data_IF_157575112750
#
_entry.id   IF_157575112750
#
_cell.length_a   1.000
_cell.length_b   1.000
_cell.length_c   1.000
_cell.angle_alpha   90.00
_cell.angle_beta   90.00
_cell.angle_gamma   90.00
#
_symmetry.space_group_name_H-M   'P 1'
#
loop_
_entity.id
_entity.type
_entity.pdbx_description
1 polymer ?
#
# COMPACT_ATOMS: atom_id res chain seq x y z
N UNK A 1 -24.97 25.86 11.40
CA UNK A 1 -23.32 25.41 10.69
C UNK A 1 -23.91 23.44 11.30
N UNK A 2 -23.36 22.56 10.37
CA UNK A 2 -23.07 21.41 10.76
C UNK A 2 -21.73 21.27 10.75
N UNK A 3 -21.63 19.71 11.83
CA UNK A 3 -20.41 19.37 11.59
C UNK A 3 -20.07 18.10 11.73
N UNK A 4 -19.19 17.61 11.45
CA UNK A 4 -18.53 16.08 11.87
C UNK A 4 -17.28 16.20 12.99
N UNK A 5 -17.30 15.14 13.92
CA UNK A 5 -16.79 14.87 15.07
C UNK A 5 -16.20 13.53 14.76
N UNK A 6 -15.31 13.55 14.38
CA UNK A 6 -14.16 12.16 14.54
C UNK A 6 -13.65 12.05 15.81
N UNK A 7 -13.71 10.89 16.87
CA UNK A 7 -13.14 10.83 17.86
C UNK A 7 -12.41 9.50 17.68
N UNK A 8 -11.41 9.19 18.64
CA UNK A 8 -10.71 7.79 18.54
C UNK A 8 -10.21 7.78 19.60
N UNK A 9 -9.25 6.54 19.79
CA UNK A 9 -8.46 6.22 21.19
C UNK A 9 -6.89 6.84 21.11
N UNK A 10 -7.24 7.74 22.39
CA UNK A 10 -6.10 8.69 22.72
C UNK A 10 -4.94 7.87 23.06
N UNK A 11 -4.98 6.48 23.33
CA UNK A 11 -3.30 5.55 22.68
C UNK A 11 -3.23 5.38 21.61
N UNK A 12 -3.72 4.99 20.83
CA UNK A 12 -3.18 4.78 19.30
C UNK A 12 -2.88 6.33 18.58
N UNK A 13 -3.79 7.03 18.69
CA UNK A 13 -3.08 8.86 18.57
C UNK A 13 -1.91 8.85 19.18
N UNK A 14 -1.64 8.69 20.56
CA UNK A 14 -0.13 9.68 20.85
C UNK A 14 0.56 8.67 20.55
N UNK A 15 0.93 7.07 19.92
CA UNK A 15 1.45 6.52 19.54
C UNK A 15 2.19 6.45 18.51
N UNK A 16 1.31 6.96 17.32
CA UNK A 16 1.43 7.77 16.63
C UNK A 16 2.41 8.66 16.21
N UNK A 17 1.97 9.96 17.10
CA UNK A 17 2.38 11.04 17.41
C UNK A 17 3.66 10.97 17.68
N UNK A 18 3.61 10.32 18.69
CA UNK A 18 5.47 10.07 18.89
C UNK A 18 6.20 9.27 18.18
N UNK A 19 6.27 8.27 17.06
CA UNK A 19 6.84 7.85 16.07
C UNK A 19 7.07 8.79 15.33
N UNK A 20 6.48 9.86 15.04
CA UNK A 20 6.67 11.30 14.43
C UNK A 20 7.64 11.94 15.00
N UNK A 21 7.46 12.52 16.11
CA UNK A 21 7.96 13.18 16.61
C UNK A 21 9.40 12.48 17.05
N UNK A 22 9.74 11.11 17.31
CA UNK A 22 11.09 10.33 17.72
C UNK A 22 11.74 10.19 15.91
N UNK A 23 10.94 10.71 14.77
CA UNK A 23 12.06 11.08 13.76
C UNK A 23 12.68 12.57 13.31
N UNK A 24 12.33 12.56 14.56
CA UNK A 24 12.52 14.43 14.67
C UNK A 24 11.61 15.70 14.08
N UNK A 25 10.39 14.92 13.38
CA UNK A 25 9.63 15.93 12.61
C UNK A 25 8.64 16.84 13.34
N UNK A 26 7.54 17.72 13.07
CA UNK A 26 7.05 18.33 14.36
C UNK A 26 5.50 17.69 13.25
N UNK A 27 4.58 17.29 13.87
CA UNK A 27 3.18 16.76 13.26
C UNK A 27 2.23 18.52 13.32
N UNK A 28 2.05 18.59 11.98
CA UNK A 28 1.50 19.87 11.76
C UNK A 28 -0.30 19.71 12.30
N UNK A 29 -0.80 18.36 11.38
CA UNK A 29 -2.37 18.15 11.60
C UNK A 29 -2.08 16.95 11.74
N UNK A 30 -3.65 16.68 11.82
CA UNK A 30 -3.84 14.98 11.35
C UNK A 30 -5.29 14.83 10.79
N UNK A 31 -5.16 13.82 10.25
CA UNK A 31 -6.27 13.63 9.18
C UNK A 31 -6.80 12.49 8.82
N UNK A 32 -8.00 12.32 9.48
CA UNK A 32 -8.74 10.80 8.98
C UNK A 32 -9.09 10.24 7.60
N UNK A 33 -7.90 9.17 7.33
CA UNK A 33 -7.28 8.71 6.05
C UNK A 33 -8.37 8.74 4.90
N UNK A 34 -9.61 8.76 4.80
CA UNK A 34 -11.08 8.37 4.15
C UNK A 34 -11.07 9.55 3.62
N UNK A 35 -10.89 10.87 4.47
CA UNK A 35 -11.05 12.17 4.12
C UNK A 35 -10.58 12.80 3.03
N UNK A 36 -8.60 12.14 3.55
CA UNK A 36 -7.89 12.65 2.51
C UNK A 36 -7.79 11.75 0.97
N UNK A 37 -7.95 10.07 1.26
CA UNK A 37 -8.10 9.81 -0.04
C UNK A 37 -9.29 9.96 -1.02
N UNK A 38 -10.43 10.05 -0.05
CA UNK A 38 -11.60 10.58 -1.27
C UNK A 38 -11.39 12.42 -2.26
N UNK A 39 -10.48 12.65 -1.42
CA UNK A 39 -10.01 14.21 -2.28
C UNK A 39 -9.63 13.96 -3.47
N UNK A 40 -8.91 13.02 -3.52
CA UNK A 40 -8.20 12.43 -4.57
C UNK A 40 -8.98 11.36 -5.38
N UNK A 41 -9.73 10.20 -4.78
CA UNK A 41 -10.13 9.07 -5.69
C UNK A 41 -11.38 9.02 -5.91
N UNK A 42 -12.20 10.33 -5.70
CA UNK A 42 -13.69 9.93 -6.10
C UNK A 42 -14.15 11.57 -5.95
N UNK A 43 -14.85 11.83 -7.20
CA UNK A 43 -15.51 13.62 -7.34
C UNK A 43 -16.55 13.93 -6.33
N UNK A 44 -16.74 14.94 -6.49
CA UNK A 44 -17.92 15.39 -5.86
C UNK A 44 -19.72 14.72 -5.83
N UNK A 45 -19.71 14.57 -7.55
CA UNK A 45 -21.00 13.88 -8.13
C UNK A 45 -20.91 12.63 -7.81
N UNK A 46 -19.95 11.88 -7.41
CA UNK A 46 -20.21 10.00 -6.51
C UNK A 46 -20.24 10.97 -5.30
N UNK A 47 -19.60 10.74 -4.72
CA UNK A 47 -19.95 11.75 -2.81
C UNK A 47 -21.28 11.98 -2.97
N UNK A 48 -22.13 12.59 -3.89
CA UNK A 48 -23.43 13.17 -3.90
C UNK A 48 -24.57 12.55 -3.92
N UNK A 49 -24.48 11.57 -5.02
CA UNK A 49 -24.93 10.58 -5.57
C UNK A 49 -25.10 9.41 -4.58
N UNK A 50 -23.98 8.96 -3.76
CA UNK A 50 -23.47 7.80 -2.91
C UNK A 50 -22.40 6.56 -4.00
N UNK A 51 -21.32 6.59 -3.11
CA UNK A 51 -20.56 5.64 -3.52
C UNK A 51 -19.51 5.09 -2.34
N UNK A 52 -19.40 4.15 -2.11
CA UNK A 52 -17.91 3.09 -1.57
C UNK A 52 -16.91 3.27 -2.18
N UNK A 53 -16.00 3.92 -1.30
CA UNK A 53 -14.37 4.11 -1.33
C UNK A 53 -13.86 2.71 -0.38
N UNK A 54 -12.90 1.74 -1.17
CA UNK A 54 -12.01 0.57 -0.78
C UNK A 54 -11.01 1.19 -0.77
N UNK A 55 -10.13 1.32 0.26
CA UNK A 55 -8.65 1.19 0.06
C UNK A 55 -7.80 0.15 0.78
N UNK A 56 -7.46 -0.98 -0.09
CA UNK A 56 -6.94 -2.37 -0.13
C UNK A 56 -5.38 -2.14 0.24
N UNK A 57 -4.96 -1.65 1.50
CA UNK A 57 -3.28 -1.93 2.03
C UNK A 57 -3.09 -3.14 2.05
N UNK A 58 -1.64 -3.38 2.97
CA UNK A 58 -0.64 -4.50 3.32
C UNK A 58 -1.52 -4.87 4.26
N UNK A 59 -1.65 -4.30 5.28
CA UNK A 59 -1.92 -4.90 6.55
C UNK A 59 -3.65 -4.85 7.00
N UNK A 60 -4.87 -4.02 5.63
CA UNK A 60 -5.49 -3.70 5.86
C UNK A 60 -6.52 -3.06 4.98
N UNK A 61 -7.79 -3.24 5.33
CA UNK A 61 -8.87 -2.52 4.19
C UNK A 61 -9.52 -1.66 4.65
N UNK A 62 -9.74 -0.36 4.17
CA UNK A 62 -10.63 0.94 4.62
C UNK A 62 -11.78 0.86 3.56
N UNK A 63 -13.12 0.51 4.44
CA UNK A 63 -14.49 0.87 3.95
C UNK A 63 -15.03 1.94 3.92
N UNK A 64 -15.34 3.06 3.23
CA UNK A 64 -15.70 4.40 3.35
C UNK A 64 -16.96 4.76 2.12
N UNK A 65 -18.25 4.99 2.95
CA UNK A 65 -19.22 5.24 2.45
C UNK A 65 -19.78 6.86 1.86
N UNK A 66 -19.63 7.17 0.90
CA UNK A 66 -20.03 9.02 0.94
C UNK A 66 -21.37 8.89 0.42
N UNK A 67 -22.28 9.56 1.27
CA UNK A 67 -23.33 9.68 0.50
C UNK A 67 -23.73 11.62 0.87
N UNK A 68 -24.24 12.57 -0.10
CA UNK A 68 -24.89 14.00 0.39
C UNK A 68 -23.86 14.44 0.25
N UNK A 69 -22.54 14.64 -0.34
CA UNK A 69 -21.55 15.02 -0.22
C UNK A 69 -20.70 14.75 0.93
N UNK A 70 -20.94 13.94 1.86
CA UNK A 70 -19.90 14.32 3.04
C UNK A 70 -20.01 12.22 3.58
N UNK A 71 -18.99 12.38 3.98
CA UNK A 71 -18.45 10.66 4.81
C UNK A 71 -19.56 10.23 5.84
N UNK A 72 -20.42 8.99 5.21
CA UNK A 72 -21.53 9.20 6.37
C UNK A 72 -21.24 7.70 7.23
N UNK A 73 -19.91 6.59 6.70
CA UNK A 73 -19.62 5.83 7.27
C UNK A 73 -17.88 5.34 6.81
N UNK A 74 -17.53 4.98 7.78
CA UNK A 74 -15.98 4.32 7.83
C UNK A 74 -16.00 3.28 8.56
N UNK A 75 -14.82 1.85 8.14
CA UNK A 75 -15.10 0.69 8.94
C UNK A 75 -13.36 0.07 8.05
N UNK A 76 -12.88 -0.45 9.15
CA UNK A 76 -11.16 -1.03 9.04
C UNK A 76 -11.60 -2.68 9.10
N UNK A 77 -10.94 -3.65 8.05
CA UNK A 77 -10.82 -4.77 8.48
C UNK A 77 -9.58 -5.10 8.12
N UNK A 78 -8.98 -5.91 9.27
CA UNK A 78 -7.69 -6.50 9.52
C UNK A 78 -6.96 -7.44 8.47
N UNK A 79 -7.37 -7.05 7.26
CA UNK A 79 -6.89 -8.07 6.48
C UNK A 79 -6.75 -7.11 4.88
N UNK A 80 -5.61 -7.52 4.44
CA UNK A 80 -4.92 -6.89 3.09
C UNK A 80 -3.92 -7.64 2.55
N UNK A 81 -2.95 -7.24 1.16
CA UNK A 81 -1.98 -7.43 0.76
C UNK A 81 -1.19 -8.46 1.49
N UNK A 82 -0.70 -8.17 2.74
CA UNK A 82 -0.04 -9.22 3.44
C UNK A 82 -0.52 -10.51 3.94
N UNK A 83 -1.62 -10.80 3.56
CA UNK A 83 -2.26 -12.15 3.93
C UNK A 83 -2.04 -13.17 2.60
N UNK A 84 -1.76 -12.05 1.48
CA UNK A 84 -1.82 -12.63 -0.09
C UNK A 84 -0.28 -13.22 0.02
N UNK A 85 0.76 -12.39 0.56
CA UNK A 85 1.82 -12.46 0.39
C UNK A 85 2.25 -13.80 1.69
N UNK A 86 1.94 -14.08 2.79
CA UNK A 86 1.70 -15.24 3.82
C UNK A 86 0.98 -16.60 3.23
N UNK A 87 -0.19 -16.38 2.64
CA UNK A 87 -0.15 -17.24 2.03
C UNK A 87 0.66 -17.89 0.42
N UNK A 88 1.22 -17.18 -0.28
CA UNK A 88 2.38 -17.93 -0.80
C UNK A 88 3.29 -18.24 -0.40
N UNK A 89 3.76 -17.41 0.30
CA UNK A 89 4.75 -18.09 1.66
C UNK A 89 4.59 -19.74 2.01
N UNK A 90 3.40 -20.03 2.77
CA UNK A 90 2.87 -20.97 2.80
C UNK A 90 2.84 -22.12 1.78
N UNK A 91 2.05 -21.73 0.42
CA UNK A 91 1.74 -22.39 -0.36
C UNK A 91 2.87 -22.94 -1.30
N UNK A 92 4.05 -21.89 -1.09
CA UNK A 92 5.01 -22.39 -1.40
C UNK A 92 6.61 -22.73 -1.00
N UNK A 93 5.98 -22.75 0.18
CA UNK A 93 7.18 -22.97 1.01
C UNK A 93 8.55 -22.05 1.25
N UNK A 94 8.27 -20.62 1.14
CA UNK A 94 9.70 -19.81 1.10
C UNK A 94 9.39 -18.65 2.08
N UNK A 95 10.52 -17.82 1.81
CA UNK A 95 10.24 -16.52 3.04
C UNK A 95 9.04 -15.81 2.34
N UNK A 96 8.78 -15.20 3.35
CA UNK A 96 7.88 -13.85 3.00
C UNK A 96 8.48 -12.88 2.67
N UNK A 97 9.79 -12.64 2.30
CA UNK A 97 10.27 -11.69 1.30
C UNK A 97 10.25 -11.90 -0.06
N UNK A 98 10.92 -13.30 -0.38
CA UNK A 98 10.34 -13.85 -1.51
C UNK A 98 9.09 -14.20 -2.30
N UNK A 99 8.31 -14.34 -1.40
CA UNK A 99 6.47 -14.45 -1.30
C UNK A 99 6.42 -13.05 -1.99
N UNK A 100 6.73 -11.96 -1.24
CA UNK A 100 6.85 -10.73 -1.68
C UNK A 100 6.91 -10.38 -3.17
N UNK A 101 8.39 -10.88 -3.16
CA UNK A 101 8.89 -10.22 -4.84
C UNK A 101 7.95 -11.11 -5.77
N UNK A 102 7.48 -12.30 -5.57
CA UNK A 102 6.33 -12.92 -6.40
C UNK A 102 5.63 -12.49 -6.74
N UNK A 103 4.79 -11.79 -5.83
CA UNK A 103 3.59 -11.65 -5.31
C UNK A 103 3.48 -10.56 -6.66
N UNK A 104 4.50 -9.18 -6.43
CA UNK A 104 4.73 -8.33 -7.21
C UNK A 104 5.37 -8.41 -8.44
N UNK A 105 5.57 -9.69 -9.04
CA UNK A 105 6.34 -9.85 -10.04
C UNK A 105 5.54 -10.16 -10.83
N UNK A 106 4.45 -11.37 -10.61
CA UNK A 106 4.30 -12.69 -11.14
C UNK A 106 2.77 -12.62 -10.71
N UNK A 107 2.28 -12.13 -9.64
CA UNK A 107 0.97 -12.68 -9.04
C UNK A 107 -0.01 -11.74 -10.15
N UNK A 108 -0.83 -12.56 -10.19
CA UNK A 108 -2.38 -12.31 -10.65
C UNK A 108 -3.76 -12.94 -10.11
N UNK A 109 -4.73 -12.08 -9.70
CA UNK A 109 -5.95 -12.38 -8.98
C UNK A 109 -7.43 -13.31 -9.87
N UNK A 110 -7.20 -13.19 -10.60
CA UNK A 110 -7.76 -13.56 -11.48
C UNK A 110 -8.05 -14.43 -12.40
N UNK A 111 -7.85 -15.86 -11.95
CA UNK A 111 -7.19 -17.31 -12.56
C UNK A 111 -7.54 -17.46 -14.08
N UNK A 112 -8.73 -17.31 -14.64
CA UNK A 112 -9.05 -17.43 -16.43
C UNK A 112 -8.09 -16.36 -17.00
N UNK A 113 -7.54 -15.74 -16.22
CA UNK A 113 -6.39 -14.33 -17.50
C UNK A 113 -5.46 -14.76 -17.07
N UNK A 114 -4.71 -16.06 -15.87
CA UNK A 114 -3.92 -16.13 -15.25
C UNK A 114 -2.33 -16.92 -16.41
N UNK A 115 -1.18 -16.56 -17.11
CA UNK A 115 -0.90 -16.91 -17.67
C UNK A 115 0.06 -17.86 -17.44
N UNK A 116 -0.20 -19.37 -18.26
CA UNK A 116 0.39 -20.56 -18.47
C UNK A 116 1.98 -20.80 -18.45
N UNK A 117 2.37 -19.92 -19.50
CA UNK A 117 3.52 -19.81 -20.31
C UNK A 117 4.51 -18.56 -19.42
N UNK A 118 3.90 -18.11 -18.81
CA UNK A 118 4.73 -16.67 -17.76
C UNK A 118 5.48 -17.82 -16.23
N UNK A 119 6.97 -18.29 -16.32
CA UNK A 119 6.69 -18.92 -15.55
C UNK A 119 7.92 -18.90 -14.55
N UNK A 120 8.56 -19.12 -13.44
CA UNK A 120 9.81 -18.60 -12.59
C UNK A 120 10.22 -19.55 -11.55
N UNK A 121 11.46 -19.44 -11.27
CA UNK A 121 11.90 -20.58 -10.49
C UNK A 121 11.64 -20.38 -8.77
N UNK A 122 11.68 -21.21 -8.26
CA UNK A 122 11.02 -21.19 -6.61
C UNK A 122 11.89 -22.05 -5.75
N UNK A 123 12.93 -21.62 -4.47
CA UNK A 123 13.54 -22.46 -4.14
C UNK A 123 12.72 -22.48 -2.42
N UNK A 124 12.42 -23.63 -2.46
CA UNK A 124 11.88 -23.98 -1.05
C UNK A 124 12.89 -24.09 -0.04
N UNK A 125 12.33 -23.56 1.22
CA UNK A 125 13.36 -23.36 2.46
C UNK A 125 13.52 -24.41 2.95
N UNK A 126 15.20 -25.29 3.26
CA UNK A 126 15.61 -25.75 3.21
C UNK A 126 15.85 -27.04 2.14
N UNK A 127 15.39 -26.86 0.84
CA UNK A 127 16.29 -27.49 -0.49
C UNK A 127 16.96 -26.53 -0.94
N UNK A 128 17.91 -27.53 -1.83
CA UNK A 128 19.10 -26.45 -2.54
C UNK A 128 18.42 -26.65 -4.37
N UNK A 129 17.25 -27.46 -4.53
CA UNK A 129 16.46 -27.51 -5.47
C UNK A 129 15.81 -26.32 -6.10
N UNK A 130 15.85 -25.80 -6.99
CA UNK A 130 14.69 -25.06 -7.41
C UNK A 130 13.46 -25.54 -7.98
N UNK A 131 12.24 -25.36 -8.16
CA UNK A 131 11.23 -26.12 -8.50
C UNK A 131 10.77 -24.65 -9.56
N UNK A 132 9.91 -24.89 -10.59
CA UNK A 132 9.64 -24.10 -11.45
C UNK A 132 8.07 -24.32 -11.58
N UNK A 133 7.56 -22.68 -11.51
CA UNK A 133 6.03 -22.83 -11.38
C UNK A 133 5.57 -21.32 -12.50
N UNK A 134 4.33 -21.83 -12.56
CA UNK A 134 3.86 -20.52 -13.15
C UNK A 134 3.01 -19.64 -12.62
N UNK A 135 2.57 -18.44 -13.45
CA UNK A 135 1.71 -17.30 -12.68
C UNK A 135 0.17 -18.12 -12.54
N UNK A 136 -0.28 -19.09 -13.54
CA UNK A 136 -1.10 -19.65 -13.46
C UNK A 136 -1.56 -20.34 -11.99
N UNK A 137 -0.10 -21.15 -11.64
CA UNK A 137 -0.59 -21.90 -10.40
C UNK A 137 -0.15 -21.23 -9.31
N UNK A 138 0.48 -19.79 -9.41
CA UNK A 138 0.27 -18.66 -8.37
C UNK A 138 -1.11 -17.84 -8.29
N UNK A 139 -1.76 -18.03 -9.25
CA UNK A 139 -3.28 -17.47 -9.04
C UNK A 139 -3.65 -18.17 -8.58
N UNK A 140 -3.86 -19.40 -8.39
CA UNK A 140 -4.71 -20.44 -7.71
C UNK A 140 -4.27 -20.11 -6.07
N UNK A 141 -3.15 -19.13 -5.67
CA UNK A 141 -2.67 -19.33 -4.07
C UNK A 141 -3.59 -17.83 -3.94
N UNK A 142 -3.70 -16.91 -4.79
CA UNK A 142 -3.82 -15.38 -4.63
C UNK A 142 -5.29 -15.09 -5.00
N UNK A 143 -5.80 -15.75 -5.63
CA UNK A 143 -7.43 -15.30 -6.16
C UNK A 143 -8.60 -15.97 -5.18
N UNK A 144 -8.59 -17.14 -4.34
CA UNK A 144 -8.98 -17.18 -3.54
C UNK A 144 -9.05 -16.29 -1.95
N UNK A 145 -7.98 -15.43 -1.58
CA UNK A 145 -7.54 -14.68 -0.93
C UNK A 145 -8.26 -13.72 -0.95
N UNK A 146 -7.81 -13.17 -2.26
CA UNK A 146 -8.85 -12.17 -2.96
C UNK A 146 -10.16 -12.35 -2.99
N UNK A 147 -10.31 -13.06 -3.28
CA UNK A 147 -11.60 -13.41 -3.02
C UNK A 147 -12.85 -13.25 -1.95
N UNK A 148 -11.66 -13.47 -0.62
CA UNK A 148 -12.38 -13.90 0.73
C UNK A 148 -12.03 -12.28 1.31
N UNK A 149 -11.08 -11.64 0.40
CA UNK A 149 -11.33 -9.73 0.94
C UNK A 149 -12.49 -9.31 0.48
N UNK A 150 -12.86 -9.92 -1.01
CA UNK A 150 -14.30 -8.95 -0.90
C UNK A 150 -15.57 -9.25 -0.80
N UNK A 151 -15.37 -10.96 -0.69
CA UNK A 151 -16.74 -10.84 0.42
C UNK A 151 -16.72 -10.72 1.86
N UNK A 152 -15.35 -10.53 2.40
CA UNK A 152 -15.94 -9.64 3.51
C UNK A 152 -16.35 -8.05 3.67
N UNK A 153 -15.87 -7.46 2.17
CA UNK A 153 -16.13 -6.23 2.00
C UNK A 153 -17.69 -6.14 1.63
N UNK A 154 -18.23 -7.06 1.13
CA UNK A 154 -19.56 -7.11 0.75
C UNK A 154 -20.34 -7.11 1.94
N UNK A 155 -19.87 -8.59 2.88
CA UNK A 155 -20.77 -8.74 4.52
C UNK A 155 -20.79 -7.36 4.62
N UNK A 156 -19.51 -6.64 5.06
CA UNK A 156 -19.33 -5.51 5.78
C UNK A 156 -20.38 -4.46 5.28
N UNK A 157 -20.13 -3.58 4.09
CA UNK A 157 -21.35 -3.20 3.26
C UNK A 157 -22.99 -3.29 3.95
N UNK A 158 -22.78 -4.82 3.47
CA UNK A 158 -24.54 -5.11 3.91
C UNK A 158 -24.55 -4.67 5.69
N UNK A 159 -24.08 -4.87 6.46
CA UNK A 159 -23.95 -4.36 7.77
C UNK A 159 -24.25 -3.58 7.86
N UNK A 160 -23.46 -1.98 7.48
CA UNK A 160 -23.39 -0.87 7.31
C UNK A 160 -25.35 -0.42 6.90
N UNK A 161 -25.53 -1.76 5.87
CA UNK A 161 -26.99 -1.74 5.98
C UNK A 161 -27.21 -1.12 4.18
N UNK A 162 -26.02 -1.03 3.54
CA UNK A 162 -26.23 -0.41 1.88
C UNK A 162 -26.28 -2.00 1.32
N UNK A 163 -27.01 -1.36 0.20
CA UNK A 163 -27.49 -2.32 -0.88
C UNK A 163 -26.59 -2.44 -1.99
N UNK A 164 -26.48 -1.18 -2.52
CA UNK A 164 -26.17 -0.82 -3.61
C UNK A 164 -25.33 0.21 -3.66
N UNK A 165 -24.71 0.91 -4.26
CA UNK A 165 -24.33 2.37 -4.55
C UNK A 165 -24.91 2.39 -5.84
N UNK A 166 -24.87 3.98 -6.08
CA UNK A 166 -25.44 4.65 -7.34
C UNK A 166 -24.48 4.85 -8.44
N UNK A 167 -23.44 5.25 -7.89
CA UNK A 167 -21.93 5.61 -8.51
C UNK A 167 -20.92 4.26 -8.21
N UNK A 168 -21.51 3.22 -7.48
CA UNK A 168 -20.92 2.21 -7.27
C UNK A 168 -19.58 1.91 -6.44
N UNK A 169 -18.80 1.37 -6.58
CA UNK A 169 -17.38 0.89 -5.75
C UNK A 169 -16.06 1.65 -6.63
N UNK A 170 -15.21 2.54 -5.57
CA UNK A 170 -13.85 2.98 -6.28
C UNK A 170 -13.15 2.43 -5.19
N UNK A 171 -11.80 1.73 -6.34
CA UNK A 171 -10.96 0.90 -5.36
C UNK A 171 -9.73 1.86 -5.35
N UNK A 172 -8.60 1.48 -4.58
CA UNK A 172 -7.56 2.47 -4.73
C UNK A 172 -6.80 1.43 -3.23
N UNK A 173 -5.00 1.60 -3.32
CA UNK A 173 -4.18 1.32 -2.60
C UNK A 173 -3.32 0.08 -2.99
N UNK A 174 -2.54 -0.13 -2.87
CA UNK A 174 -1.47 -0.90 -3.32
C UNK A 174 -1.54 -2.73 -3.81
N UNK A 175 -2.52 -2.86 -2.90
CA UNK A 175 -2.47 -4.22 -3.32
C UNK A 175 -3.66 -4.20 -4.55
N UNK A 176 -4.49 -3.25 -5.28
CA UNK A 176 -4.89 -2.89 -6.12
C UNK A 176 -3.96 -3.13 -7.27
N UNK A 177 -3.05 -2.72 -7.36
CA UNK A 177 -2.14 -2.94 -8.42
C UNK A 177 -1.65 -4.26 -9.11
N UNK A 178 -2.22 -5.66 -8.57
CA UNK A 178 -2.44 -7.06 -8.76
C UNK A 178 -3.46 -7.11 -10.10
N UNK A 179 -2.49 -7.18 -10.88
CA UNK A 179 -3.30 -8.02 -11.95
C UNK A 179 -4.81 -8.53 -11.99
N UNK A 180 -5.99 -8.67 -12.60
CA UNK A 180 -7.42 -9.34 -12.14
C UNK A 180 -7.90 -9.05 -10.65
N UNK A 181 -7.42 -8.33 -9.93
CA UNK A 181 -8.03 -7.45 -8.89
C UNK A 181 -9.56 -6.69 -9.49
N UNK A 182 -9.62 -6.24 -10.26
CA UNK A 182 -10.62 -5.34 -10.95
C UNK A 182 -12.01 -6.29 -11.56
N UNK A 183 -11.06 -7.27 -12.13
CA UNK A 183 -12.16 -8.51 -12.90
C UNK A 183 -12.79 -9.02 -11.94
N UNK A 184 -12.37 -9.37 -10.85
CA UNK A 184 -12.69 -10.20 -9.73
C UNK A 184 -13.46 -9.43 -8.63
N UNK A 185 -13.16 -8.09 -8.51
CA UNK A 185 -14.04 -7.06 -7.67
C UNK A 185 -15.44 -7.25 -8.23
N UNK A 186 -15.48 -6.88 -9.51
CA UNK A 186 -16.45 -6.56 -10.44
C UNK A 186 -17.62 -7.89 -10.69
N UNK A 187 -16.93 -8.98 -10.64
CA UNK A 187 -17.97 -10.37 -10.31
C UNK A 187 -18.72 -10.33 -8.81
N UNK A 188 -17.83 -10.41 -7.67
CA UNK A 188 -18.36 -10.20 -6.32
C UNK A 188 -19.07 -8.79 -6.18
N UNK A 189 -18.94 -7.87 -5.99
CA UNK A 189 -19.58 -6.77 -5.71
C UNK A 189 -20.88 -6.57 -6.68
N UNK A 190 -20.80 -7.17 -7.74
CA UNK A 190 -22.13 -6.86 -8.09
C UNK A 190 -22.55 -5.85 -8.59
N UNK A 191 -21.67 -4.61 -9.16
CA UNK A 191 -21.48 -3.40 -9.59
C UNK A 191 -20.91 -2.77 -9.93
N UNK A 192 -20.81 -1.45 -10.54
CA UNK A 192 -19.65 -0.68 -11.16
C UNK A 192 -18.66 -0.58 -10.14
N UNK A 193 -17.40 -0.85 -10.93
CA UNK A 193 -16.21 -1.07 -9.99
C UNK A 193 -15.36 -0.45 -10.78
N UNK A 194 -14.33 0.29 -10.02
CA UNK A 194 -13.23 1.23 -10.89
C UNK A 194 -11.93 1.71 -10.07
N UNK A 195 -10.85 1.62 -10.69
CA UNK A 195 -9.94 2.05 -9.37
C UNK A 195 -9.71 3.60 -9.46
N UNK A 196 -9.05 3.87 -8.38
CA UNK A 196 -8.45 5.29 -8.57
C UNK A 196 -7.25 5.36 -8.45
N UNK A 197 -6.88 6.13 -9.05
CA UNK A 197 -5.20 6.40 -9.68
C UNK A 197 -5.03 7.95 -9.58
N UNK A 198 -4.34 8.29 -8.59
CA UNK A 198 -3.12 10.15 -8.98
C UNK A 198 -3.24 10.17 -10.15
N UNK A 199 -3.10 11.64 -10.06
CA UNK A 199 -3.07 12.47 -11.82
C UNK A 199 -1.10 13.09 -11.54
N UNK A 200 -0.77 12.54 -10.80
CA UNK A 200 0.85 13.15 -10.67
C UNK A 200 2.04 12.19 -11.38
N UNK A 201 2.85 12.90 -12.13
CA UNK A 201 3.77 12.12 -12.22
C UNK A 201 4.62 12.29 -11.21
N UNK A 202 5.51 10.99 -11.15
CA UNK A 202 6.17 10.17 -10.02
C UNK A 202 5.45 9.72 -9.48
N UNK A 203 3.90 9.79 -9.20
CA UNK A 203 3.04 9.12 -8.13
C UNK A 203 2.12 8.15 -8.13
N UNK A 204 1.45 8.25 -9.62
CA UNK A 204 0.96 7.94 -10.73
C UNK A 204 0.23 6.08 -10.25
N UNK A 205 0.06 6.02 -9.07
CA UNK A 205 -0.03 4.20 -8.78
C UNK A 205 -0.74 4.80 -7.07
N UNK A 206 -2.04 3.76 -7.30
CA UNK A 206 -2.90 3.14 -6.31
C UNK A 206 -2.83 3.37 -4.82
N UNK A 207 -1.28 2.98 -4.47
CA UNK A 207 -0.95 3.12 -3.28
C UNK A 207 -0.31 5.01 -2.89
N UNK A 208 -0.25 5.81 -3.69
CA UNK A 208 -0.12 7.20 -3.56
C UNK A 208 -1.34 7.98 -3.09
N UNK A 209 -2.81 7.50 -3.37
CA UNK A 209 -3.70 8.44 -3.57
C UNK A 209 -4.00 9.42 -2.17
N UNK A 210 -3.60 8.19 -1.06
CA UNK A 210 -4.03 8.58 0.83
C UNK A 210 -2.30 9.53 0.84
N UNK A 211 -1.38 9.29 0.68
CA UNK A 211 -0.41 10.45 0.54
C UNK A 211 -0.54 11.66 -0.40
N UNK A 212 -1.15 11.82 -1.25
CA UNK A 212 -1.51 12.68 -2.13
C UNK A 212 -2.75 13.63 -1.61
N UNK A 213 -3.56 12.78 -1.30
CA UNK A 213 -5.20 13.36 -0.14
C UNK A 213 -4.13 13.86 1.02
N UNK A 214 -3.37 13.78 1.08
CA UNK A 214 -2.97 14.13 2.81
C UNK A 214 -2.52 16.01 2.26
N UNK A 215 -1.33 16.17 1.18
CA UNK A 215 -1.28 17.22 1.03
C UNK A 215 -2.01 18.12 0.83
N UNK A 216 -3.32 17.66 -0.34
CA UNK A 216 -4.32 18.34 -0.57
C UNK A 216 -5.18 19.00 0.87
N UNK A 217 -4.93 18.09 1.65
CA UNK A 217 -5.82 18.36 3.14
C UNK A 217 -4.90 19.06 3.90
N UNK A 218 -3.57 18.95 3.92
CA UNK A 218 -2.54 20.18 4.57
C UNK A 218 -2.64 21.36 3.73
N UNK A 219 -2.88 21.78 2.57
CA UNK A 219 -2.54 23.05 1.96
C UNK A 219 -4.68 23.44 1.65
N UNK A 220 -5.57 23.29 1.97
CA UNK A 220 -6.69 23.11 1.88
C UNK A 220 -7.14 23.68 3.66
N UNK A 221 -6.54 23.43 4.27
CA UNK A 221 -6.67 23.42 5.64
C UNK A 221 -5.81 24.52 5.80
N UNK A 222 -4.57 24.68 5.66
CA UNK A 222 -3.61 26.24 6.02
C UNK A 222 -4.65 27.21 5.01
N UNK A 223 -5.28 27.54 4.03
CA UNK A 223 -5.89 28.34 3.35
C UNK A 223 -7.09 28.97 4.12
N UNK A 224 -7.70 27.91 4.43
CA UNK A 224 -9.06 28.15 5.61
C UNK A 224 -8.59 29.03 6.99
N UNK A 225 -7.06 28.49 7.15
CA UNK A 225 -6.49 29.12 8.58
C UNK A 225 -5.77 30.16 8.66
N UNK A 226 -5.74 30.75 7.83
CA UNK A 226 -5.03 31.56 7.23
C UNK A 226 -3.58 31.21 7.08
N UNK A 227 -2.60 30.40 7.34
CA UNK A 227 -1.39 30.25 7.48
C UNK A 227 -0.60 30.44 6.21
N UNK A 228 0.25 31.11 5.55
CA UNK A 228 1.01 31.20 4.88
C UNK A 228 1.89 29.27 4.93
N UNK A 229 1.62 28.75 3.89
CA UNK A 229 2.01 27.51 3.35
C UNK A 229 3.43 27.63 3.25
N UNK A 230 4.80 27.80 3.94
CA UNK A 230 5.76 27.98 3.81
C UNK A 230 6.38 26.66 3.31
N UNK A 231 6.61 26.55 1.82
CA UNK A 231 7.35 25.26 1.48
C UNK A 231 9.12 25.97 2.28
N UNK A 232 9.20 25.35 3.03
CA UNK A 232 10.64 25.35 3.39
C UNK A 232 10.96 24.38 3.00
N UNK A 233 12.00 24.02 1.87
CA UNK A 233 12.92 23.60 1.44
C UNK A 233 14.13 24.74 1.87
N UNK A 234 14.15 24.62 3.10
CA UNK A 234 15.81 24.82 3.83
C UNK A 234 16.67 24.52 3.00
N UNK A 235 17.36 25.38 2.15
CA UNK A 235 18.89 25.40 1.14
C UNK A 235 19.71 24.40 2.07
N UNK A 236 19.74 24.67 3.16
CA UNK A 236 20.66 23.88 4.33
C UNK A 236 20.56 22.72 5.17
N UNK A 237 21.27 21.81 3.37
CA UNK A 237 21.79 20.62 3.60
C UNK A 237 23.02 20.55 2.60
N UNK A 238 24.32 21.21 3.29
CA UNK A 238 25.60 20.84 2.53
C UNK A 238 25.45 18.86 3.00
N UNK A 239 25.64 18.25 1.92
CA UNK A 239 25.84 16.89 2.21
C UNK A 239 27.37 16.79 2.63
N UNK A 240 27.78 16.57 3.80
CA UNK A 240 29.00 16.05 3.66
C UNK A 240 29.42 14.70 3.12
N UNK A 241 30.45 14.79 1.96
CA UNK A 241 30.43 13.55 2.13
C UNK A 241 31.11 12.44 3.08
N UNK A 242 30.98 11.13 3.87
CA UNK A 242 31.60 10.42 4.63
C UNK A 242 33.24 10.19 4.12
N UNK A 243 34.11 10.85 4.83
CA UNK A 243 35.63 10.66 4.64
C UNK A 243 35.86 9.22 5.08
N UNK A 244 35.92 7.93 3.84
CA UNK A 244 36.25 7.01 4.32
C UNK A 244 37.98 7.00 5.11
N UNK A 245 38.14 6.31 6.38
CA UNK A 245 39.44 6.23 7.14
C UNK A 245 39.56 5.01 6.59
N UNK A 246 40.53 5.08 5.48
CA UNK A 246 41.43 4.06 5.59
C UNK A 246 42.44 3.58 6.36
N UNK A 247 41.82 2.35 7.05
CA UNK A 247 42.51 1.53 8.21
C UNK A 247 43.64 0.82 7.30
N UNK A 248 44.90 1.36 7.11
CA UNK A 248 46.18 1.07 6.58
C UNK A 248 46.46 -0.01 7.72
N UNK A 249 46.59 -1.32 7.25
CA UNK A 249 46.85 -2.63 8.08
C UNK A 249 48.58 -2.68 7.99
N UNK A 250 49.49 -2.29 8.77
CA UNK A 250 50.72 -2.68 8.31
C UNK A 250 51.30 -4.17 7.89
N UNK A 251 51.85 -3.59 6.31
CA UNK A 251 52.40 -4.79 6.02
C UNK A 251 53.67 -5.94 6.71
N UNK A 252 53.81 -6.94 6.66
CA UNK A 252 54.57 -7.49 7.26
C UNK A 252 56.09 -7.97 6.02
N UNK A 253 56.98 -7.10 6.28
CA UNK A 253 58.17 -8.01 5.78
C UNK A 253 58.51 -8.98 5.84
N UNK A 254 58.90 -9.14 4.27
CA UNK A 254 59.90 -10.54 3.99
C UNK A 254 61.05 -10.70 4.22
N UNK A 255 61.47 -11.21 4.90
CA UNK A 255 62.55 -11.66 5.10
C UNK A 255 63.12 -11.93 3.64
N UNK A 256 64.52 -11.65 3.38
CA UNK A 256 65.40 -12.28 1.82
C UNK A 256 65.80 -13.42 2.68
N UNK A 257 65.79 -14.13 1.96
CA UNK A 257 66.69 -15.62 1.31
C UNK A 257 67.87 -15.52 0.58
N UNK A 258 69.16 -15.29 0.84
CA UNK A 258 70.75 -15.26 -0.03
C UNK A 258 70.28 -16.56 -0.83
N UNK A 259 71.07 -16.01 -2.53
CA UNK A 259 70.99 -16.70 -3.28
C UNK A 259 72.35 -17.26 -3.83
N UNK A 260 72.18 -18.62 -3.45
CA UNK A 260 73.23 -19.30 -4.08
C UNK A 260 73.86 -19.98 -5.29
N UNK A 261 74.60 -19.35 -6.39
CA UNK A 261 75.13 -19.88 -7.60
C UNK A 261 76.41 -20.34 -7.55
N UNK A 262 76.56 -21.48 -7.82
CA UNK A 262 77.89 -22.32 -8.30
C UNK A 262 79.01 -21.73 -7.36
#
# INVERSE_FOLDING_TARGET
MEGMIITGSKTVLHNLLRCVERAGLQVAEICLQPLATSSVAISKDEKSLGVCLIDIGGGSITISVFEQGTLQNTTVLPIGGDHITNDIAIGLRISTEEAERIKTKYGHAYIDDASKEERFDVTTIGRSESEEYSQFELAHIIEPRVEEMFELIYREVTRLGYRDFPSGYVLTGGTVMTPGVLELASELLQGNVRVAVPDYLGVREPQYTTGVGLIQFAYKNAKVQGKEVAASVSEDHSYEEPTRERNDKPTATKKEKPKTKR
#
